data_IF_467496492568
#
_entry.id   IF_467496492568
#
_cell.length_a   1.000
_cell.length_b   1.000
_cell.length_c   1.000
_cell.angle_alpha   90.00
_cell.angle_beta   90.00
_cell.angle_gamma   90.00
#
_symmetry.space_group_name_H-M   'P 1'
#
loop_
_entity.id
_entity.type
_entity.pdbx_description
1 polymer ?
#
# COMPACT_ATOMS: atom_id res chain seq x y z
N UNK A 1 9.28 -32.08 -0.46
CA UNK A 1 8.38 -32.55 0.62
C UNK A 1 7.57 -31.71 0.75
N UNK A 2 6.35 -31.02 0.61
CA UNK A 2 5.76 -29.68 0.47
C UNK A 2 5.47 -30.03 2.24
N UNK A 3 5.49 -29.19 3.09
CA UNK A 3 5.15 -29.09 4.45
C UNK A 3 3.37 -29.56 4.51
N UNK A 4 2.92 -30.41 4.80
CA UNK A 4 1.53 -30.70 5.11
C UNK A 4 0.74 -30.10 6.45
N UNK A 5 1.99 -29.01 7.41
CA UNK A 5 1.37 -28.20 8.04
C UNK A 5 0.53 -27.29 7.54
N UNK A 6 0.68 -26.60 6.28
CA UNK A 6 -0.16 -25.66 6.14
C UNK A 6 -1.52 -25.57 5.30
N UNK A 7 -2.35 -27.08 5.59
CA UNK A 7 -3.44 -26.99 4.42
C UNK A 7 -4.46 -26.62 5.30
N UNK A 8 -4.61 -26.83 6.53
CA UNK A 8 -5.80 -26.40 7.20
C UNK A 8 -5.53 -24.71 8.11
N UNK A 9 -4.68 -23.92 8.14
CA UNK A 9 -4.56 -22.76 8.63
C UNK A 9 -5.61 -22.24 8.28
N UNK A 10 -6.75 -21.72 9.57
CA UNK A 10 -7.72 -20.51 9.27
C UNK A 10 -6.34 -19.38 9.13
N UNK A 11 -7.07 -18.47 8.32
CA UNK A 11 -6.86 -17.19 8.39
C UNK A 11 -7.04 -16.14 9.59
N UNK A 12 -6.54 -15.10 10.07
CA UNK A 12 -6.62 -14.81 11.34
C UNK A 12 -7.43 -13.21 10.84
N UNK A 13 -7.77 -12.38 12.05
CA UNK A 13 -8.11 -11.17 11.67
C UNK A 13 -6.79 -10.50 11.25
N UNK A 14 -5.97 -10.58 11.72
CA UNK A 14 -4.79 -9.82 11.44
C UNK A 14 -4.44 -10.06 9.84
N UNK A 15 -4.82 -11.40 9.54
CA UNK A 15 -4.17 -11.94 7.85
C UNK A 15 -5.32 -11.03 7.70
N UNK A 16 -6.74 -11.23 7.71
CA UNK A 16 -7.95 -10.62 6.55
C UNK A 16 -7.24 -8.99 7.01
N UNK A 17 -7.16 -8.68 7.97
CA UNK A 17 -6.70 -6.77 8.30
C UNK A 17 -5.56 -6.45 7.17
N UNK A 18 -4.56 -7.28 7.10
CA UNK A 18 -3.30 -7.35 6.23
C UNK A 18 -3.69 -7.55 4.63
N UNK A 19 -4.49 -8.62 4.10
CA UNK A 19 -5.04 -8.42 3.21
C UNK A 19 -6.29 -7.70 2.74
N UNK A 20 -7.07 -6.94 2.98
CA UNK A 20 -8.17 -5.79 2.87
C UNK A 20 -7.10 -4.53 3.07
N UNK A 21 -6.06 -4.68 3.73
CA UNK A 21 -5.35 -3.49 3.46
C UNK A 21 -4.04 -3.00 2.22
N UNK A 22 -3.80 -4.60 2.16
CA UNK A 22 -2.75 -4.19 1.27
C UNK A 22 -2.83 -5.11 -0.04
N UNK A 23 -3.59 -6.00 0.16
CA UNK A 23 -4.06 -6.94 -1.61
C UNK A 23 -5.55 -5.64 -1.92
N UNK A 24 -6.39 -5.72 -1.29
CA UNK A 24 -7.39 -5.05 -1.74
C UNK A 24 -7.10 -3.16 -2.02
N UNK A 25 -6.56 -2.68 -0.60
CA UNK A 25 -6.03 -1.33 -1.00
C UNK A 25 -4.89 -1.01 -1.63
N UNK A 26 -3.76 -1.07 -1.29
CA UNK A 26 -3.01 -0.34 -1.54
C UNK A 26 -2.26 -1.40 -3.17
N UNK A 27 -2.72 -2.32 -3.18
CA UNK A 27 -2.07 -3.25 -4.40
C UNK A 27 -2.64 -2.54 -5.51
N UNK A 28 -4.62 -2.78 -4.94
CA UNK A 28 -5.76 -2.39 -5.96
C UNK A 28 -6.27 -1.84 -6.38
N UNK A 29 -6.67 -0.57 -5.31
CA UNK A 29 -7.06 0.68 -4.98
C UNK A 29 -6.31 1.85 -5.08
N UNK A 30 -5.91 2.08 -4.06
CA UNK A 30 -4.73 3.28 -4.06
C UNK A 30 -3.34 3.58 -4.46
N UNK A 31 -2.75 2.16 -4.97
CA UNK A 31 -1.79 2.26 -4.75
C UNK A 31 -0.72 3.42 -4.25
N UNK A 32 0.07 4.12 -4.78
CA UNK A 32 0.42 5.65 -4.56
C UNK A 32 -0.15 6.51 -4.14
N UNK A 33 -1.62 6.61 -3.92
CA UNK A 33 -2.78 7.92 -3.99
C UNK A 33 -3.84 7.59 -2.86
N UNK A 34 -3.27 6.97 -1.63
CA UNK A 34 -3.86 6.57 -0.42
C UNK A 34 -3.97 8.07 0.17
N UNK A 35 -3.08 9.18 0.05
CA UNK A 35 -2.78 10.65 0.86
C UNK A 35 -3.14 11.73 -0.05
N UNK A 36 -4.00 11.67 -1.06
CA UNK A 36 -4.44 12.53 -1.94
C UNK A 36 -5.75 12.33 -2.15
N UNK A 37 -6.87 13.39 -2.54
CA UNK A 37 -7.19 13.68 -3.80
C UNK A 37 -7.33 12.73 -4.97
N UNK A 38 -8.32 11.97 -5.21
CA UNK A 38 -7.76 10.93 -6.48
C UNK A 38 -9.56 11.05 -7.03
N UNK A 39 -9.72 10.84 -8.36
CA UNK A 39 -10.67 10.57 -9.24
C UNK A 39 -10.74 9.81 -10.24
N UNK A 40 -11.75 8.76 -10.37
CA UNK A 40 -11.74 8.37 -12.03
C UNK A 40 -12.25 8.99 -13.14
N UNK A 41 -11.23 9.78 -13.98
CA UNK A 41 -11.59 10.77 -14.33
C UNK A 41 -10.77 10.62 -15.69
N UNK A 42 -11.68 11.06 -17.11
CA UNK A 42 -10.48 11.67 -18.12
C UNK A 42 -10.36 13.29 -18.05
N UNK A 43 -9.10 13.66 -18.03
CA UNK A 43 -9.45 15.00 -17.96
C UNK A 43 -9.01 15.31 -19.90
N UNK A 44 -9.98 16.69 -19.72
CA UNK A 44 -9.48 17.55 -21.12
C UNK A 44 -10.25 18.80 -21.07
N UNK A 45 -9.40 19.90 -21.76
CA UNK A 45 -9.68 21.34 -21.74
C UNK A 45 -9.83 21.80 -20.41
N UNK A 46 -8.94 21.15 -19.17
CA UNK A 46 -9.31 21.46 -18.07
C UNK A 46 -10.83 20.86 -17.23
N UNK A 47 -11.52 19.88 -17.96
CA UNK A 47 -12.87 19.24 -17.05
C UNK A 47 -12.66 17.86 -17.20
N UNK A 48 -13.44 17.66 -15.99
CA UNK A 48 -13.54 16.39 -15.60
C UNK A 48 -14.95 15.63 -16.44
N UNK A 49 -14.18 14.44 -16.66
CA UNK A 49 -14.75 12.94 -17.50
C UNK A 49 -15.13 11.89 -16.55
N UNK A 50 -15.87 12.06 -15.42
CA UNK A 50 -16.00 10.77 -14.79
C UNK A 50 -16.23 9.68 -15.46
N UNK A 51 -15.69 8.31 -14.64
CA UNK A 51 -15.74 6.89 -15.13
C UNK A 51 -16.60 6.46 -14.81
N UNK A 52 -17.66 6.34 -15.22
CA UNK A 52 -19.04 6.03 -14.38
C UNK A 52 -19.76 6.83 -13.48
N UNK A 53 -20.02 6.37 -12.31
CA UNK A 53 -20.63 7.30 -11.17
C UNK A 53 -19.87 8.13 -9.70
N UNK A 54 -18.65 7.48 -10.16
CA UNK A 54 -17.90 7.56 -8.99
C UNK A 54 -17.53 9.49 -8.88
N UNK A 55 -16.75 9.98 -7.77
CA UNK A 55 -16.69 11.07 -7.52
C UNK A 55 -15.33 10.83 -7.18
N UNK A 56 -14.90 12.30 -6.39
CA UNK A 56 -13.35 12.35 -5.93
C UNK A 56 -13.31 10.82 -4.54
N UNK A 57 -12.26 10.59 -4.56
CA UNK A 57 -11.72 9.57 -3.73
C UNK A 57 -10.33 9.79 -2.94
N UNK A 58 -10.62 9.36 -1.78
CA UNK A 58 -9.63 8.98 -0.81
C UNK A 58 -9.30 7.73 0.18
N UNK A 59 -7.97 7.43 0.47
CA UNK A 59 -7.73 6.83 1.48
C UNK A 59 -7.05 5.05 0.89
N UNK A 60 -6.54 4.42 1.26
CA UNK A 60 -6.07 3.00 0.86
C UNK A 60 -7.29 2.05 0.42
N UNK A 61 -8.48 1.92 0.63
CA UNK A 61 -9.79 1.56 0.03
C UNK A 61 -10.18 2.34 -0.88
N UNK A 62 -9.67 3.90 -1.27
CA UNK A 62 -10.26 4.49 -1.86
C UNK A 62 -11.95 4.41 -1.54
N UNK A 63 -12.16 5.25 -0.79
CA UNK A 63 -13.67 5.89 0.10
C UNK A 63 -13.83 6.89 -0.78
N UNK A 64 -15.35 6.81 -1.79
CA UNK A 64 -15.87 7.38 -2.50
C UNK A 64 -16.51 8.43 -2.45
N UNK A 65 -16.22 9.61 -2.05
CA UNK A 65 -16.79 10.58 -1.28
C UNK A 65 -18.37 11.14 -1.58
N UNK A 66 -18.59 10.54 -3.17
CA UNK A 66 -19.40 11.24 -3.85
C UNK A 66 -20.84 10.25 -3.58
N UNK A 67 -20.26 8.72 -3.27
CA UNK A 67 -21.22 8.06 -3.01
C UNK A 67 -21.36 8.06 -1.09
N UNK A 68 -20.48 8.60 -0.58
CA UNK A 68 -20.36 8.80 1.00
C UNK A 68 -19.90 10.93 1.39
N UNK A 69 -21.01 11.49 0.97
CA UNK A 69 -21.09 13.09 1.23
C UNK A 69 -21.01 13.36 2.78
N UNK A 70 -21.23 12.62 3.33
CA UNK A 70 -20.34 12.93 4.82
C UNK A 70 -19.51 13.04 5.30
N UNK A 71 -18.63 12.13 4.67
CA UNK A 71 -17.35 11.86 4.42
C UNK A 71 -16.76 12.98 4.25
N UNK A 72 -16.52 13.65 2.74
CA UNK A 72 -16.13 15.15 2.34
C UNK A 72 -16.79 15.98 3.35
N UNK A 73 -17.25 15.85 4.28
CA UNK A 73 -17.66 17.07 5.24
C UNK A 73 -16.65 16.85 6.48
N UNK A 74 -16.61 15.40 6.94
CA UNK A 74 -15.60 15.17 7.77
C UNK A 74 -14.16 15.92 7.45
N UNK A 75 -14.14 15.47 5.98
CA UNK A 75 -12.48 16.10 5.73
C UNK A 75 -12.14 17.12 5.41
N UNK A 76 -13.38 18.04 5.38
CA UNK A 76 -12.79 19.35 5.49
C UNK A 76 -13.06 19.84 6.57
N UNK A 77 -14.10 19.55 7.70
CA UNK A 77 -13.70 19.92 9.54
C UNK A 77 -12.59 19.82 9.94
N UNK A 78 -11.68 18.31 9.40
CA UNK A 78 -10.63 17.55 9.39
C UNK A 78 -9.66 18.93 9.32
N UNK A 79 -9.46 19.44 8.08
CA UNK A 79 -9.31 20.40 7.46
C UNK A 79 -8.60 21.41 8.05
N UNK A 80 -9.99 22.03 8.25
CA UNK A 80 -9.99 23.56 8.75
C UNK A 80 -9.85 23.37 10.36
N UNK A 81 -9.36 22.48 11.17
CA UNK A 81 -8.91 21.98 12.84
C UNK A 81 -7.60 22.03 12.72
N UNK A 82 -7.11 21.71 11.34
CA UNK A 82 -5.76 21.61 10.89
C UNK A 82 -5.15 22.70 10.95
N UNK A 83 -5.83 23.59 10.02
CA UNK A 83 -5.08 24.69 9.68
C UNK A 83 -5.14 25.84 10.38
N UNK A 84 -5.89 25.52 11.85
CA UNK A 84 -5.80 26.45 12.83
C UNK A 84 -5.08 26.34 13.58
N UNK A 85 -4.12 25.29 13.73
CA UNK A 85 -3.30 25.37 14.47
C UNK A 85 -1.44 25.40 13.23
N UNK A 86 -1.65 24.79 12.27
CA UNK A 86 -0.34 24.66 11.16
C UNK A 86 -0.22 25.65 10.22
N UNK A 87 -1.75 26.14 9.96
CA UNK A 87 -1.94 27.08 8.40
C UNK A 87 -2.95 27.96 8.59
N UNK A 88 -2.97 28.71 9.27
CA UNK A 88 -4.23 30.18 9.91
C UNK A 88 -4.45 30.42 8.56
N UNK A 89 -3.47 30.78 7.78
CA UNK A 89 -3.76 31.44 6.50
C UNK A 89 -4.76 30.59 5.44
N UNK A 90 -4.63 29.74 5.63
CA UNK A 90 -5.49 28.62 4.83
C UNK A 90 -7.14 27.90 5.18
N UNK A 91 -7.44 29.16 6.29
CA UNK A 91 -8.73 28.64 6.83
C UNK A 91 -9.30 28.94 5.91
N UNK A 92 -10.51 28.38 5.81
CA UNK A 92 -11.81 28.75 4.76
C UNK A 92 -12.74 29.62 6.06
N UNK A 93 -12.93 30.40 4.84
CA UNK A 93 -14.47 31.14 5.22
C UNK A 93 -15.94 30.31 4.99
N UNK A 94 -16.73 30.27 5.50
CA UNK A 94 -18.20 29.73 5.72
C UNK A 94 -18.94 29.81 3.77
N UNK A 95 -18.37 30.29 3.29
CA UNK A 95 -18.64 30.28 2.22
C UNK A 95 -18.19 29.11 1.33
N UNK A 96 -16.71 29.42 1.41
CA UNK A 96 -15.53 28.45 0.63
C UNK A 96 -15.58 27.58 1.51
N UNK A 97 -16.18 27.03 2.55
CA UNK A 97 -16.02 25.63 3.06
C UNK A 97 -17.37 24.37 2.53
N UNK A 98 -18.53 25.51 2.37
CA UNK A 98 -19.66 25.09 1.94
C UNK A 98 -19.60 24.69 0.60
N UNK A 99 -18.98 25.51 -0.29
CA UNK A 99 -18.24 25.01 -1.79
C UNK A 99 -17.56 24.18 -2.23
N UNK A 100 -16.48 23.91 -1.18
CA UNK A 100 -15.84 22.42 -1.58
C UNK A 100 -16.60 21.34 -0.78
N UNK A 101 -17.11 21.03 0.59
CA UNK A 101 -17.93 20.32 0.90
C UNK A 101 -18.32 19.96 -0.28
N UNK A 102 -19.47 20.63 -1.17
CA UNK A 102 -20.35 20.26 -2.06
C UNK A 102 -19.63 19.93 -3.38
N UNK A 103 -18.30 20.19 -3.40
CA UNK A 103 -17.62 19.91 -4.69
C UNK A 103 -17.16 18.60 -4.23
N UNK A 104 -16.88 18.11 -3.18
CA UNK A 104 -15.68 16.85 -2.94
C UNK A 104 -16.79 16.06 -2.82
N UNK A 105 -18.06 16.47 -2.65
CA UNK A 105 -19.33 15.17 -2.48
C UNK A 105 -20.39 15.12 -3.64
N UNK A 106 -20.01 15.66 -4.97
CA UNK A 106 -20.34 15.32 -6.00
C UNK A 106 -20.26 14.16 -6.93
N UNK A 107 -21.29 13.07 -7.03
CA UNK A 107 -20.80 11.75 -7.97
C UNK A 107 -20.58 12.18 -9.31
N UNK A 108 -20.10 11.52 -9.82
CA UNK A 108 -19.52 11.42 -11.47
C UNK A 108 -21.06 11.79 -12.21
N UNK A 109 -22.33 11.80 -11.96
CA UNK A 109 -23.22 12.32 -12.60
C UNK A 109 -23.93 13.56 -12.67
N UNK A 110 -23.34 13.95 -11.46
CA UNK A 110 -23.29 15.69 -10.88
C UNK A 110 -22.29 16.07 -11.20
N UNK A 111 -21.06 15.98 -11.47
CA UNK A 111 -19.87 16.43 -11.66
C UNK A 111 -20.25 16.74 -13.46
N UNK A 112 -20.52 15.70 -14.34
CA UNK A 112 -21.04 15.91 -15.79
C UNK A 112 -22.48 16.85 -15.93
N UNK A 113 -23.43 16.67 -15.04
CA UNK A 113 -24.19 18.04 -15.06
C UNK A 113 -23.75 19.21 -14.74
N UNK A 114 -22.21 19.47 -14.20
CA UNK A 114 -22.06 20.59 -13.95
C UNK A 114 -21.10 20.81 -14.88
N UNK A 115 -20.65 20.52 -16.12
CA UNK A 115 -19.88 20.66 -17.11
C UNK A 115 -18.80 20.68 -16.86
N UNK A 116 -18.76 19.09 -15.72
CA UNK A 116 -17.01 18.53 -15.76
C UNK A 116 -16.19 19.44 -14.36
N UNK A 117 -17.24 20.85 -14.18
CA UNK A 117 -16.00 21.52 -13.52
C UNK A 117 -15.17 20.81 -12.21
N UNK A 118 -13.71 21.25 -12.20
CA UNK A 118 -13.14 20.35 -11.22
C UNK A 118 -12.80 20.92 -10.34
N UNK A 119 -12.37 20.01 -8.96
CA UNK A 119 -12.37 21.24 -7.65
C UNK A 119 -11.11 22.10 -7.82
N UNK A 120 -11.04 23.45 -7.33
CA UNK A 120 -10.25 24.58 -7.72
C UNK A 120 -9.02 24.20 -7.21
N UNK A 121 -8.02 24.48 -8.24
CA UNK A 121 -6.97 23.77 -8.20
C UNK A 121 -5.61 24.19 -6.76
N UNK A 122 -6.03 25.24 -6.44
CA UNK A 122 -5.71 25.95 -5.13
C UNK A 122 -6.32 24.92 -3.82
N UNK A 123 -7.52 24.40 -3.62
CA UNK A 123 -8.08 23.88 -2.76
C UNK A 123 -7.26 22.48 -2.56
N UNK A 124 -7.82 21.98 -4.11
CA UNK A 124 -7.39 20.67 -4.04
C UNK A 124 -5.42 20.81 -3.66
N UNK A 125 -4.92 21.43 -3.78
CA UNK A 125 -3.31 21.60 -3.27
C UNK A 125 -3.46 21.39 -2.13
N UNK A 126 -4.10 22.47 -1.16
CA UNK A 126 -4.23 22.41 0.03
C UNK A 126 -4.87 21.28 1.37
N UNK A 127 -5.58 20.77 0.48
CA UNK A 127 -6.35 19.52 0.79
C UNK A 127 -5.36 18.21 0.52
N UNK A 128 -4.60 18.02 -0.54
CA UNK A 128 -3.37 17.00 -0.89
C UNK A 128 -2.38 17.19 0.62
N UNK A 129 -2.04 18.82 0.94
CA UNK A 129 -1.07 19.03 2.09
C UNK A 129 -1.39 18.69 2.84
N UNK A 130 -2.84 19.00 3.58
CA UNK A 130 -3.13 18.27 4.65
C UNK A 130 -3.41 16.55 4.79
N UNK A 131 -3.41 16.18 3.40
CA UNK A 131 -3.89 14.51 3.36
C UNK A 131 -2.54 13.71 3.67
N UNK A 132 -1.31 14.23 2.92
CA UNK A 132 0.11 14.02 3.32
C UNK A 132 1.09 14.39 4.52
N UNK A 133 -0.22 15.32 5.06
CA UNK A 133 0.54 15.74 7.60
C UNK A 133 0.34 14.49 7.88
N UNK A 134 1.22 14.52 8.61
CA UNK A 134 1.10 13.34 9.95
C UNK A 134 -0.49 13.06 10.47
N UNK A 135 -1.40 14.36 10.38
CA UNK A 135 -2.43 14.59 11.01
C UNK A 135 -3.46 13.87 10.03
N UNK A 136 -3.30 14.42 8.98
CA UNK A 136 -4.28 13.61 7.64
C UNK A 136 -3.60 12.20 7.06
N UNK A 137 -2.38 11.83 7.57
CA UNK A 137 -2.40 10.72 7.64
C UNK A 137 -3.03 9.40 8.59
N UNK A 138 -3.12 9.98 10.13
CA UNK A 138 -4.02 9.48 10.57
C UNK A 138 -5.35 9.80 10.53
N UNK A 139 -5.88 10.76 10.26
CA UNK A 139 -7.48 10.86 10.24
C UNK A 139 -7.38 9.97 8.46
N UNK A 140 -6.78 9.46 7.54
CA UNK A 140 -7.24 8.40 6.60
C UNK A 140 -6.83 7.53 7.03
N UNK A 141 -6.17 6.70 7.82
CA UNK A 141 -6.39 5.61 8.70
C UNK A 141 -7.28 5.10 9.58
N UNK A 142 -8.30 6.21 10.17
CA UNK A 142 -8.75 6.04 11.36
C UNK A 142 -10.29 5.45 10.29
N UNK A 143 -10.10 6.12 8.94
CA UNK A 143 -11.40 5.94 7.86
C UNK A 143 -11.27 4.36 7.04
N UNK A 144 -9.89 4.25 6.85
CA UNK A 144 -9.66 3.01 6.22
C UNK A 144 -10.15 1.86 7.07
N UNK A 145 -9.25 2.17 8.57
CA UNK A 145 -10.00 0.67 9.65
C UNK A 145 -11.38 0.88 9.58
N UNK A 146 -12.27 1.63 9.39
CA UNK A 146 -13.77 1.64 9.64
C UNK A 146 -13.98 0.82 8.31
N UNK A 147 -13.65 1.07 7.42
CA UNK A 147 -13.83 0.12 5.97
C UNK A 147 -13.95 -0.86 5.88
N UNK A 148 -12.42 -1.08 6.32
CA UNK A 148 -11.84 -2.60 6.33
C UNK A 148 -12.60 -3.72 7.63
N UNK A 149 -13.27 -2.70 8.51
CA UNK A 149 -14.06 -3.77 9.58
C UNK A 149 -15.57 -3.48 9.10
N UNK A 150 -15.64 -3.00 8.50
CA UNK A 150 -17.33 -3.39 7.54
C UNK A 150 -16.81 -4.45 6.41
N UNK A 151 -15.59 -4.91 5.53
CA UNK A 151 -15.35 -5.56 5.21
C UNK A 151 -15.42 -7.03 6.01
N UNK A 152 -14.95 -6.87 6.98
CA UNK A 152 -14.34 -7.91 7.73
C UNK A 152 -16.01 -8.51 8.45
N UNK A 153 -16.46 -7.56 9.03
CA UNK A 153 -18.41 -8.10 9.35
C UNK A 153 -18.88 -8.63 8.12
N UNK A 154 -18.97 -8.12 7.06
CA UNK A 154 -20.07 -8.27 5.62
C UNK A 154 -19.40 -9.30 4.82
N UNK A 155 -17.92 -9.91 4.33
CA UNK A 155 -17.54 -11.05 3.85
C UNK A 155 -16.48 -12.03 4.49
N UNK A 156 -15.33 -11.48 5.36
CA UNK A 156 -14.55 -12.61 5.88
C UNK A 156 -15.49 -13.31 6.48
N UNK A 157 -15.65 -12.71 7.85
CA UNK A 157 -16.51 -13.63 8.86
C UNK A 157 -17.56 -14.72 8.58
N UNK A 158 -18.53 -13.89 7.62
CA UNK A 158 -19.52 -14.82 6.45
C UNK A 158 -18.52 -15.89 5.80
N UNK A 159 -18.00 -15.75 4.97
CA UNK A 159 -17.02 -16.23 3.89
C UNK A 159 -16.02 -17.67 4.92
N UNK A 160 -15.49 -17.22 6.18
CA UNK A 160 -14.94 -18.90 7.13
C UNK A 160 -15.97 -19.67 7.43
N UNK A 161 -17.27 -19.23 7.27
CA UNK A 161 -18.29 -20.36 7.89
C UNK A 161 -18.72 -21.48 6.70
N UNK A 162 -17.99 -20.91 5.31
CA UNK A 162 -18.79 -21.83 4.04
C UNK A 162 -17.69 -23.18 4.20
N UNK A 163 -18.51 -23.87 3.59
CA UNK A 163 -17.68 -25.28 3.24
C UNK A 163 -16.31 -25.04 2.42
N UNK A 164 -16.67 -24.38 1.23
CA UNK A 164 -15.31 -24.00 0.60
C UNK A 164 -14.28 -22.94 1.26
N UNK A 165 -14.52 -22.54 1.96
CA UNK A 165 -13.47 -21.66 2.64
C UNK A 165 -12.77 -22.57 2.91
N UNK A 166 -13.90 -23.71 4.44
CA UNK A 166 -12.72 -24.29 5.37
C UNK A 166 -12.00 -25.59 4.51
N UNK A 167 -12.56 -26.37 3.33
CA UNK A 167 -11.88 -26.96 2.35
C UNK A 167 -10.25 -26.55 1.85
N UNK A 168 -10.21 -24.89 1.70
CA UNK A 168 -9.59 -24.24 0.92
C UNK A 168 -7.60 -24.92 1.27
N UNK A 169 -6.80 -24.43 0.96
CA UNK A 169 -5.60 -24.27 1.39
C UNK A 169 -5.38 -22.45 1.63
N UNK A 170 -3.95 -22.53 2.29
CA UNK A 170 -4.21 -21.02 3.07
C UNK A 170 -3.83 -20.16 2.10
N UNK A 171 -3.60 -20.16 0.69
CA UNK A 171 -3.47 -19.30 0.06
C UNK A 171 -4.05 -19.59 -0.98
N UNK A 172 -5.45 -20.43 -1.21
CA UNK A 172 -6.39 -20.37 -1.74
C UNK A 172 -7.78 -19.91 -0.77
N UNK A 173 -7.16 -19.71 0.40
CA UNK A 173 -8.10 -18.80 1.14
C UNK A 173 -7.41 -17.46 1.01
N UNK A 174 -6.67 -16.75 1.56
CA UNK A 174 -6.11 -16.08 1.02
C UNK A 174 -6.67 -14.91 -0.05
N UNK A 175 -6.57 -16.03 -1.64
CA UNK A 175 -6.99 -15.66 -2.63
C UNK A 175 -8.28 -15.38 -2.85
N UNK A 176 -9.53 -16.26 -1.95
CA UNK A 176 -10.72 -15.99 -2.05
C UNK A 176 -11.12 -15.22 -1.13
N UNK A 177 -10.29 -14.66 0.13
CA UNK A 177 -10.70 -13.32 0.58
C UNK A 177 -11.00 -12.08 -0.21
N UNK A 178 -9.13 -12.18 -0.68
CA UNK A 178 -9.17 -10.89 -1.53
C UNK A 178 -9.60 -10.78 -2.90
N UNK A 179 -10.20 -11.34 -3.53
CA UNK A 179 -11.08 -11.32 -4.72
C UNK A 179 -12.40 -11.07 -4.46
N UNK A 180 -13.41 -11.66 -2.99
CA UNK A 180 -14.48 -11.43 -2.47
C UNK A 180 -14.71 -10.00 -1.88
N UNK A 181 -13.42 -9.41 -1.47
CA UNK A 181 -13.33 -8.33 -0.05
C UNK A 181 -13.37 -7.08 -1.49
N UNK A 182 -12.48 -7.28 -2.29
CA UNK A 182 -12.50 -6.29 -3.81
C UNK A 182 -13.65 -6.36 -4.61
N UNK A 183 -14.70 -7.05 -4.57
CA UNK A 183 -15.83 -7.09 -5.30
C UNK A 183 -16.58 -6.41 -4.82
N UNK A 184 -16.76 -6.60 -3.17
CA UNK A 184 -17.33 -6.36 -2.24
C UNK A 184 -17.20 -4.43 -2.30
N UNK A 185 -16.02 -3.70 -2.30
CA UNK A 185 -15.52 -2.65 -2.14
C UNK A 185 -16.04 -1.92 -3.50
N UNK A 186 -15.83 -3.06 -4.66
CA UNK A 186 -16.20 -2.12 -5.59
C UNK A 186 -17.98 -1.65 -6.33
N UNK A 187 -18.54 -3.23 -5.24
CA UNK A 187 -19.93 -3.33 -5.37
C UNK A 187 -20.39 -4.17 -4.06
N UNK A 188 -20.84 -3.36 -3.35
CA UNK A 188 -21.65 -4.34 -2.19
C UNK A 188 -22.69 -5.26 -2.41
N UNK A 189 -23.47 -4.90 -3.56
CA UNK A 189 -24.50 -6.04 -3.77
C UNK A 189 -24.00 -7.02 -4.65
N UNK A 190 -22.63 -6.27 -5.36
CA UNK A 190 -22.23 -8.49 -6.30
C UNK A 190 -21.30 -9.01 -5.35
N UNK A 191 -20.53 -8.45 -4.31
CA UNK A 191 -19.63 -9.17 -2.94
C UNK A 191 -20.82 -9.82 -2.05
N UNK A 192 -21.54 -9.43 -1.99
CA UNK A 192 -22.77 -10.09 -1.29
C UNK A 192 -23.70 -10.72 -2.22
N UNK A 193 -23.89 -10.83 -3.04
CA UNK A 193 -24.59 -11.54 -4.43
C UNK A 193 -23.22 -12.93 -4.15
N UNK A 194 -22.06 -12.68 -4.74
CA UNK A 194 -20.87 -13.73 -4.52
C UNK A 194 -21.03 -14.75 -3.63
N UNK A 195 -20.82 -14.28 -1.94
CA UNK A 195 -21.02 -14.56 -0.60
C UNK A 195 -22.10 -15.24 -0.56
N UNK A 196 -23.07 -15.13 -1.35
CA UNK A 196 -24.30 -16.08 -0.78
C UNK A 196 -24.30 -17.25 -1.70
N UNK A 197 -23.72 -17.03 -2.55
CA UNK A 197 -23.38 -17.70 -3.92
C UNK A 197 -22.76 -18.92 -3.61
N UNK A 198 -21.47 -18.62 -2.65
CA UNK A 198 -20.34 -19.51 -1.74
C UNK A 198 -21.11 -20.18 -0.64
N UNK A 199 -21.87 -19.73 0.04
CA UNK A 199 -22.86 -20.04 1.05
C UNK A 199 -23.47 -21.36 0.49
N UNK A 200 -24.52 -21.16 -0.76
CA UNK A 200 -25.10 -22.35 -1.43
C UNK A 200 -24.57 -23.00 -1.46
N UNK A 201 -23.19 -23.25 -1.78
CA UNK A 201 -22.26 -24.72 -2.27
C UNK A 201 -22.37 -24.44 -3.26
N UNK A 202 -22.50 -22.98 -4.51
CA UNK A 202 -22.53 -23.21 -5.63
C UNK A 202 -20.85 -22.92 -6.32
N UNK A 203 -19.93 -23.10 -5.54
CA UNK A 203 -18.74 -23.65 -5.68
C UNK A 203 -18.06 -24.67 -5.20
N UNK A 204 -17.25 -25.02 -5.82
CA UNK A 204 -15.74 -26.39 -5.47
C UNK A 204 -14.62 -25.77 -5.28
N UNK A 205 -14.19 -24.34 -5.53
CA UNK A 205 -12.53 -24.00 -6.01
C UNK A 205 -12.56 -22.77 -6.22
N UNK A 206 -11.85 -21.91 -6.21
CA UNK A 206 -11.46 -20.27 -6.14
C UNK A 206 -11.47 -20.38 -7.42
N UNK A 207 -11.08 -21.07 -8.41
CA UNK A 207 -11.43 -20.60 -9.77
C UNK A 207 -12.88 -20.14 -10.36
N UNK A 208 -13.77 -21.59 -9.71
CA UNK A 208 -15.18 -20.93 -9.71
C UNK A 208 -15.63 -20.04 -9.68
N UNK A 209 -15.42 -19.41 -8.08
CA UNK A 209 -15.49 -17.78 -7.82
C UNK A 209 -14.81 -17.11 -8.76
N UNK A 210 -13.53 -16.97 -9.43
CA UNK A 210 -13.28 -15.93 -10.34
C UNK A 210 -14.04 -15.92 -11.15
N UNK A 211 -14.19 -17.07 -12.22
CA UNK A 211 -15.12 -17.05 -13.50
C UNK A 211 -16.34 -16.56 -13.02
N UNK A 212 -17.20 -16.58 -11.78
CA UNK A 212 -18.32 -15.58 -11.43
C UNK A 212 -17.99 -14.52 -11.56
N UNK A 213 -17.01 -14.07 -10.63
CA UNK A 213 -16.67 -13.09 -10.77
C UNK A 213 -16.60 -11.75 -11.90
N UNK A 214 -15.72 -12.52 -12.94
CA UNK A 214 -15.87 -12.34 -14.18
C UNK A 214 -17.01 -12.14 -15.12
N UNK A 215 -18.20 -12.89 -14.95
CA UNK A 215 -19.22 -12.73 -15.49
C UNK A 215 -19.94 -11.56 -15.05
N UNK A 216 -19.97 -10.77 -13.91
CA UNK A 216 -20.60 -9.69 -13.42
C UNK A 216 -19.71 -8.51 -14.02
N UNK A 217 -17.74 -8.79 -14.39
CA UNK A 217 -17.27 -7.66 -15.02
C UNK A 217 -17.89 -7.69 -16.46
N UNK A 218 -18.09 -8.71 -16.97
CA UNK A 218 -18.68 -8.59 -18.30
C UNK A 218 -20.16 -8.24 -18.75
N UNK A 219 -20.84 -8.21 -17.62
CA UNK A 219 -22.37 -8.02 -17.40
C UNK A 219 -22.16 -6.10 -17.33
N UNK A 220 -21.27 -5.87 -16.97
CA UNK A 220 -21.36 -4.26 -16.34
C UNK A 220 -20.63 -3.42 -17.51
N UNK A 221 -19.81 -3.59 -18.33
CA UNK A 221 -19.70 -3.46 -19.70
C UNK A 221 -18.48 -2.36 -19.43
N UNK A 222 -17.94 -2.58 -18.02
CA UNK A 222 -16.33 -1.97 -17.53
C UNK A 222 -15.44 -2.99 -17.37
N UNK A 223 -14.99 -3.54 -17.95
CA UNK A 223 -14.29 -5.21 -18.35
C UNK A 223 -12.74 -4.60 -18.08
N UNK A 224 -12.48 -4.10 -18.35
CA UNK A 224 -10.57 -3.44 -18.15
C UNK A 224 -10.64 -2.81 -16.44
N UNK A 225 -11.34 -1.90 -16.12
CA UNK A 225 -10.98 -1.41 -14.80
C UNK A 225 -11.31 -2.16 -13.63
N UNK A 226 -12.37 -2.99 -13.55
CA UNK A 226 -12.70 -3.83 -12.69
C UNK A 226 -11.86 -5.20 -12.62
N UNK A 227 -11.57 -5.58 -13.93
CA UNK A 227 -10.19 -6.84 -14.14
C UNK A 227 -8.99 -6.64 -13.87
N UNK A 228 -8.46 -5.73 -14.01
CA UNK A 228 -7.27 -4.89 -13.60
C UNK A 228 -7.11 -4.82 -12.10
N UNK A 229 -8.31 -4.09 -11.63
CA UNK A 229 -8.00 -4.37 -10.10
C UNK A 229 -8.44 -5.78 -9.10
N UNK A 230 -8.97 -6.76 -9.59
CA UNK A 230 -8.95 -7.94 -9.67
C UNK A 230 -8.03 -8.18 -9.83
N UNK A 231 -7.56 -8.55 -10.70
CA UNK A 231 -5.60 -9.32 -10.75
C UNK A 231 -4.69 -8.69 -9.70
N UNK A 232 -4.74 -7.24 -9.89
CA UNK A 232 -4.20 -6.71 -8.88
C UNK A 232 -4.08 -6.96 -7.07
N UNK A 233 -5.17 -6.96 -6.78
CA UNK A 233 -5.49 -8.31 -5.62
C UNK A 233 -5.06 -9.22 -5.58
N UNK A 234 -5.26 -10.33 -6.61
CA UNK A 234 -4.92 -11.68 -6.51
C UNK A 234 -3.20 -11.31 -6.29
N UNK A 235 -2.71 -10.44 -6.87
CA UNK A 235 -1.25 -10.14 -7.23
C UNK A 235 -0.78 -10.23 -5.77
N UNK A 236 -1.70 -9.18 -5.12
CA UNK A 236 -1.37 -8.32 -3.48
C UNK A 236 -1.47 -9.89 -2.50
N UNK A 237 -2.04 -10.84 -2.99
CA UNK A 237 -2.57 -11.98 -2.00
C UNK A 237 -1.46 -12.83 -2.15
N UNK A 238 -1.11 -13.16 -3.51
CA UNK A 238 -0.08 -14.15 -3.66
C UNK A 238 1.26 -13.44 -2.68
N UNK A 239 1.84 -12.21 -2.92
CA UNK A 239 2.64 -11.37 -2.37
C UNK A 239 2.82 -11.85 -0.98
N UNK A 240 1.28 -11.39 -0.09
CA UNK A 240 0.98 -12.15 1.20
C UNK A 240 1.74 -13.27 1.48
N UNK A 241 1.03 -14.44 0.82
CA UNK A 241 1.47 -15.58 1.22
C UNK A 241 3.18 -16.21 0.78
N UNK A 242 3.73 -15.16 -0.01
CA UNK A 242 4.98 -15.90 0.00
C UNK A 242 5.91 -14.70 1.05
N UNK A 243 5.66 -13.95 1.23
CA UNK A 243 6.62 -12.81 1.80
C UNK A 243 6.02 -13.30 3.59
N UNK A 244 4.96 -13.85 3.82
CA UNK A 244 4.91 -13.84 5.25
C UNK A 244 4.73 -13.01 6.23
N UNK A 245 4.25 -11.92 5.77
CA UNK A 245 4.31 -10.54 6.20
C UNK A 245 3.75 -10.89 7.46
N UNK A 246 4.44 -10.36 8.92
CA UNK A 246 3.87 -10.50 10.20
C UNK A 246 4.38 -9.10 10.45
N UNK A 247 5.41 -8.63 10.45
CA UNK A 247 6.08 -7.06 10.88
C UNK A 247 5.33 -5.85 10.24
N UNK A 248 4.62 -5.44 11.11
CA UNK A 248 3.83 -4.23 10.89
C UNK A 248 4.48 -3.36 10.93
N UNK A 249 6.20 -2.65 11.54
CA UNK A 249 6.56 -1.59 11.83
C UNK A 249 6.93 -0.33 11.01
N UNK A 250 6.96 -1.23 9.71
CA UNK A 250 7.49 -0.80 8.43
C UNK A 250 6.37 -0.26 7.25
N UNK A 251 5.25 0.07 7.70
CA UNK A 251 4.29 0.61 6.72
C UNK A 251 4.82 1.33 5.28
N UNK A 252 5.29 1.80 5.55
CA UNK A 252 6.14 2.69 4.35
C UNK A 252 6.65 1.29 3.11
N UNK A 253 7.33 0.32 3.77
CA UNK A 253 8.63 -0.42 3.13
C UNK A 253 7.55 -1.35 2.73
N UNK A 254 6.45 -1.86 2.98
CA UNK A 254 5.45 -2.98 3.72
C UNK A 254 4.29 -2.23 2.19
N UNK A 255 3.89 -1.20 2.04
CA UNK A 255 3.44 -0.71 0.94
C UNK A 255 4.11 -0.54 -0.22
N UNK A 256 5.42 0.21 -0.02
CA UNK A 256 6.02 0.31 -1.69
C UNK A 256 5.85 -1.17 -1.83
N UNK A 257 5.83 -2.58 -1.77
CA UNK A 257 6.17 -4.07 -2.04
C UNK A 257 4.42 -3.84 -2.94
N UNK A 258 3.60 -3.57 -2.39
CA UNK A 258 1.84 -3.77 -2.97
C UNK A 258 1.72 -3.01 -3.76
N UNK A 259 2.44 -1.84 -4.17
CA UNK A 259 2.30 -0.97 -5.08
C UNK A 259 2.75 -1.45 -6.47
N UNK A 260 3.87 -2.25 -6.92
CA UNK A 260 3.31 -3.56 -7.70
C UNK A 260 3.99 -4.62 -7.67
N UNK A 261 2.92 -5.26 -7.62
CA UNK A 261 3.42 -6.41 -7.00
C UNK A 261 3.41 -7.28 -7.71
N UNK A 262 3.55 -7.04 -9.20
CA UNK A 262 4.23 -7.71 -10.20
C UNK A 262 5.68 -8.09 -10.35
N UNK A 263 5.79 -6.63 -10.02
CA UNK A 263 7.44 -6.42 -10.04
C UNK A 263 7.92 -6.97 -8.66
N UNK A 264 7.65 -6.49 -7.47
CA UNK A 264 7.64 -7.20 -6.53
C UNK A 264 7.95 -8.78 -5.99
N UNK A 265 6.70 -9.91 -6.71
CA UNK A 265 6.93 -11.23 -7.33
C UNK A 265 8.06 -11.49 -7.49
N UNK A 266 8.24 -10.93 -8.99
CA UNK A 266 9.03 -11.15 -9.78
C UNK A 266 11.09 -10.99 -9.28
N UNK A 267 11.01 -10.23 -8.31
CA UNK A 267 12.57 -9.87 -7.76
C UNK A 267 12.50 -10.53 -6.40
N UNK A 268 11.09 -11.68 -6.28
CA UNK A 268 11.27 -12.39 -4.91
C UNK A 268 11.98 -13.83 -5.37
N UNK A 269 11.29 -13.86 -6.41
CA UNK A 269 11.84 -15.05 -7.42
C UNK A 269 12.99 -15.29 -7.85
N UNK A 270 13.51 -14.02 -8.64
CA UNK A 270 14.89 -13.78 -8.74
C UNK A 270 15.83 -14.01 -7.47
N UNK A 271 15.34 -13.71 -6.37
CA UNK A 271 16.23 -14.41 -5.48
C UNK A 271 16.12 -15.05 -4.66
N UNK A 272 14.87 -15.82 -5.25
CA UNK A 272 15.30 -17.21 -4.30
C UNK A 272 15.91 -18.40 -5.69
N UNK A 273 15.77 -17.82 -7.32
CA UNK A 273 16.86 -18.78 -7.72
C UNK A 273 18.01 -18.18 -8.19
N UNK A 274 18.52 -16.73 -7.46
CA UNK A 274 20.00 -16.91 -7.22
C UNK A 274 20.47 -17.67 -5.90
N UNK A 275 19.30 -17.89 -4.72
CA UNK A 275 19.40 -18.52 -3.82
C UNK A 275 20.13 -19.86 -3.55
N UNK A 276 19.50 -21.08 -5.37
CA UNK A 276 19.05 -22.06 -5.46
C UNK A 276 21.00 -22.37 -5.63
N UNK A 277 21.60 -21.43 -5.64
CA UNK A 277 23.03 -21.30 -5.78
C UNK A 277 24.06 -21.64 -4.65
N UNK A 278 23.44 -21.36 -3.53
CA UNK A 278 23.55 -21.33 -1.94
C UNK A 278 22.05 -21.88 -1.07
N UNK A 279 21.87 -22.77 -0.97
CA UNK A 279 20.81 -23.42 -0.11
C UNK A 279 21.40 -23.14 1.38
N UNK A 280 21.54 -21.89 2.06
CA UNK A 280 21.94 -22.13 3.46
C UNK A 280 20.54 -22.57 4.03
N UNK A 281 20.19 -23.59 5.22
CA UNK A 281 19.60 -24.39 6.03
C UNK A 281 20.22 -23.55 7.23
N UNK A 282 19.36 -23.46 8.43
CA UNK A 282 19.82 -23.28 9.39
C UNK A 282 20.78 -23.96 10.22
N UNK A 283 20.39 -25.54 9.41
CA UNK A 283 22.42 -26.21 9.76
C UNK A 283 23.24 -25.80 9.76
N UNK A 284 23.36 -25.42 8.32
CA UNK A 284 24.28 -24.96 7.69
C UNK A 284 24.77 -23.72 8.29
N UNK A 285 23.63 -22.45 8.78
CA UNK A 285 24.62 -21.48 9.21
C UNK A 285 25.33 -21.28 10.71
N UNK A 286 24.01 -23.04 11.47
CA UNK A 286 24.99 -23.21 12.68
C UNK A 286 26.74 -24.48 12.41
N UNK A 287 26.52 -24.78 11.44
CA UNK A 287 27.89 -25.36 10.91
C UNK A 287 28.94 -23.80 10.16
N UNK A 288 28.66 -22.81 9.79
CA UNK A 288 29.36 -22.26 9.12
C UNK A 288 29.78 -20.88 10.57
N UNK A 289 28.96 -21.06 11.04
CA UNK A 289 29.16 -20.54 13.25
C UNK A 289 30.12 -21.03 13.63
N UNK A 290 30.37 -22.77 13.61
CA UNK A 290 31.10 -23.43 14.01
C UNK A 290 32.46 -23.99 13.52
N UNK A 291 32.33 -23.45 12.23
CA UNK A 291 33.48 -23.64 11.58
C UNK A 291 34.20 -22.11 11.65
N UNK A 292 33.64 -20.84 11.82
CA UNK A 292 34.36 -19.97 11.84
C UNK A 292 34.70 -19.82 13.39
N UNK A 293 34.39 -20.23 14.37
CA UNK A 293 34.29 -20.36 15.68
C UNK A 293 35.44 -20.89 15.96
N UNK A 294 35.95 -22.42 15.49
CA UNK A 294 36.60 -23.38 15.38
C UNK A 294 38.36 -22.70 14.40
N UNK A 295 37.98 -22.29 13.96
CA UNK A 295 39.30 -21.22 12.19
C UNK A 295 40.22 -20.60 13.06
N UNK A 296 40.99 -21.58 14.11
CA UNK A 296 42.03 -21.18 14.64
C UNK A 296 43.64 -20.81 13.66
N UNK A 297 43.77 -20.94 12.48
CA UNK A 297 44.59 -20.93 11.63
C UNK A 297 44.40 -19.49 10.91
N UNK A 298 42.67 -19.50 10.58
CA UNK A 298 42.05 -18.85 10.00
C UNK A 298 41.85 -19.01 8.16
N UNK A 299 42.22 -20.46 8.19
CA UNK A 299 42.11 -21.29 6.51
C UNK A 299 40.15 -21.42 6.03
N UNK A 300 39.82 -21.39 7.11
CA UNK A 300 38.30 -21.57 6.63
C UNK A 300 37.91 -20.09 6.31
N UNK A 301 38.15 -18.86 7.59
CA UNK A 301 38.17 -17.79 7.04
C UNK A 301 38.66 -16.91 5.31
N UNK A 302 39.94 -17.52 5.06
CA UNK A 302 40.38 -17.17 4.17
C UNK A 302 39.56 -18.07 2.77
N UNK A 303 39.25 -19.34 2.99
CA UNK A 303 38.61 -19.69 2.17
C UNK A 303 36.92 -18.87 1.90
N UNK A 304 36.40 -18.78 2.77
CA UNK A 304 35.08 -18.11 2.88
C UNK A 304 35.01 -16.46 1.84
N UNK A 305 36.04 -16.05 2.22
CA UNK A 305 36.32 -14.69 1.97
C UNK A 305 36.67 -14.73 0.54
N UNK A 306 37.53 -15.66 -0.17
CA UNK A 306 37.85 -16.29 -1.48
C UNK A 306 37.11 -16.16 -2.17
N UNK A 307 35.72 -17.68 -1.89
CA UNK A 307 34.26 -18.03 -2.29
C UNK A 307 33.53 -16.60 -2.31
N UNK A 308 33.59 -15.67 -2.03
CA UNK A 308 33.01 -14.69 -1.83
C UNK A 308 33.61 -13.26 -1.81
N UNK A 309 34.27 -13.27 -2.93
CA UNK A 309 35.58 -12.08 -3.10
C UNK A 309 34.31 -10.87 -3.59
N UNK A 310 33.37 -11.11 -4.54
CA UNK A 310 32.58 -9.96 -5.07
C UNK A 310 31.51 -9.27 -4.23
N UNK A 311 31.41 -10.24 -2.79
CA UNK A 311 30.80 -9.34 -2.16
C UNK A 311 31.50 -8.99 -0.92
N UNK A 312 32.85 -9.23 -0.75
CA UNK A 312 33.79 -8.72 -0.11
C UNK A 312 34.41 -7.00 -0.85
N UNK A 313 34.58 -7.40 -2.32
CA UNK A 313 35.09 -6.16 -2.88
C UNK A 313 33.62 -4.98 -2.85
N UNK A 314 32.61 -5.62 -3.27
CA UNK A 314 31.47 -4.28 -3.33
C UNK A 314 31.19 -3.84 -1.88
N UNK A 315 31.52 -4.63 -0.46
CA UNK A 315 31.06 -4.09 0.63
C UNK A 315 32.15 -2.95 0.80
N UNK A 316 33.78 -3.34 0.56
CA UNK A 316 34.94 -2.15 0.71
C UNK A 316 34.98 -1.07 0.09
N UNK A 317 34.70 -1.47 -1.37
CA UNK A 317 33.97 -0.01 -2.02
C UNK A 317 32.99 0.29 -1.09
N UNK A 318 31.96 0.03 -1.05
CA UNK A 318 31.07 1.21 0.14
C UNK A 318 31.43 1.81 1.00
N UNK A 319 32.51 0.78 1.76
CA UNK A 319 33.15 1.48 2.94
C UNK A 319 33.77 2.57 2.84
N UNK A 320 34.79 2.66 1.67
CA UNK A 320 35.35 3.48 0.61
C UNK A 320 34.82 4.96 0.65
N UNK A 321 33.98 4.56 0.01
CA UNK A 321 33.03 5.36 -0.08
C UNK A 321 32.13 6.58 0.49
N UNK A 322 31.84 5.66 1.62
CA UNK A 322 31.35 6.40 3.07
C UNK A 322 32.59 7.16 3.75
N UNK A 323 33.81 6.80 3.74
CA UNK A 323 34.88 7.58 4.73
C UNK A 323 35.03 8.49 3.73
N UNK A 324 35.29 8.40 2.34
CA UNK A 324 35.69 9.44 1.87
C UNK A 324 34.25 10.61 2.05
N UNK A 325 32.88 10.22 2.32
CA UNK A 325 32.39 11.16 2.15
C UNK A 325 31.92 11.84 3.66
N UNK A 326 32.34 11.07 4.52
CA UNK A 326 32.50 11.78 6.11
C UNK A 326 33.81 12.45 5.84
N UNK A 327 34.81 11.86 5.05
CA UNK A 327 36.28 13.37 5.27
C UNK A 327 35.82 14.88 4.59
N UNK A 328 35.26 14.64 3.27
CA UNK A 328 34.28 15.78 2.89
C UNK A 328 33.70 16.65 3.46
N UNK A 329 32.49 15.63 4.43
CA UNK A 329 31.66 16.94 5.18
C UNK A 329 32.85 17.43 6.62
N UNK A 330 33.91 16.85 6.95
CA UNK A 330 34.50 16.58 7.80
C UNK A 330 35.41 18.30 7.59
N UNK A 331 36.05 18.05 6.21
CA UNK A 331 36.82 19.29 5.23
C UNK A 331 35.57 20.65 5.20
N UNK A 332 34.47 20.34 4.47
CA UNK A 332 33.41 21.22 4.76
C UNK A 332 32.75 21.79 5.87
N UNK A 333 32.82 21.25 6.79
CA UNK A 333 32.51 21.98 8.64
C UNK A 333 33.83 22.94 8.57
N UNK A 334 34.79 22.42 8.50
CA UNK A 334 36.19 23.59 9.36
C UNK A 334 36.17 24.70 8.64
N UNK A 335 35.90 24.26 6.97
CA UNK A 335 36.22 25.42 6.07
C UNK A 335 35.02 26.76 6.46
N UNK A 336 34.02 26.04 6.93
CA UNK A 336 32.88 27.09 7.18
C UNK A 336 33.23 27.46 8.83
N UNK A 337 34.00 26.77 9.74
CA UNK A 337 34.00 27.09 11.00
C UNK A 337 35.37 28.42 10.98
N UNK A 338 36.45 28.37 9.46
CA UNK A 338 37.31 29.46 9.25
C UNK A 338 36.31 30.45 8.84
N UNK A 339 35.84 30.16 7.90
CA UNK A 339 34.61 31.69 7.19
C UNK A 339 34.19 32.42 8.60
N UNK A 340 33.64 31.88 9.35
CA UNK A 340 33.18 32.30 10.80
C UNK A 340 34.08 33.46 11.45
N UNK A 341 35.02 32.10 11.80
CA UNK A 341 36.14 33.07 12.83
C UNK A 341 36.84 34.07 12.13
N UNK A 342 37.15 34.12 10.82
CA UNK A 342 37.27 35.22 10.14
C UNK A 342 36.49 36.75 9.78
N UNK A 343 35.04 36.15 9.79
CA UNK A 343 34.18 36.95 10.08
C UNK A 343 33.86 37.84 11.43
N UNK A 344 34.73 37.37 12.16
CA UNK A 344 34.19 37.84 13.72
C UNK A 344 35.68 38.44 14.08
N UNK A 345 36.76 37.99 13.63
CA UNK A 345 37.92 38.60 13.98
C UNK A 345 38.22 39.88 13.34
N UNK A 346 37.14 40.56 12.64
CA UNK A 346 37.52 41.87 12.21
C UNK A 346 36.91 43.39 12.75
N UNK A 347 36.23 42.89 13.90
CA UNK A 347 35.53 44.13 14.39
C UNK A 347 36.72 44.59 15.39
N UNK A 348 37.82 45.28 15.41
CA UNK A 348 38.57 46.13 16.39
C UNK A 348 37.80 47.43 16.47
N UNK A 349 37.43 47.61 18.06
CA UNK A 349 37.41 48.83 18.46
C UNK A 349 37.94 49.90 17.73
N UNK A 350 37.92 50.70 17.36
CA UNK A 350 38.74 51.78 17.95
C UNK A 350 37.42 53.26 18.36
#
# INVERSE_FOLDING_TARGET
>A
MVDSTNQHKTLSKEDFQTIAYFAVGVSSESKSKAYRLAIAANTRDGKLYPIGNSGYSIGTIQTDLGQHPEVAKDLVEAYQKWTLEKKPDWRLSEIQEKAIIHDLGRTGKEIKREDGRPLPSEFKSRLNQFLSSKDGITWVHTRDVNQINKIEQNIFIPLQETKLYQELSFDDKTHLVAVTSKLYNQSERWGRKVLQEVKDGKFHSVNEVDSRIDSFIKASGKKDYIETGRKEAVLGATLISQLNIIEKDNHNEIRNLFIDPEKSINKIKQREDKKVGTQFSYDDFSTLVNNLINDKDGSFTKQLLADNKDIVDAFDAKVQEKIKQEEQQTIAQEAQREVVEKSFGGRSFS
#
